data_IF_076741242661
#
_entry.id   IF_076741242661
#
_cell.length_a   1.000
_cell.length_b   1.000
_cell.length_c   1.000
_cell.angle_alpha   90.00
_cell.angle_beta   90.00
_cell.angle_gamma   90.00
#
_symmetry.space_group_name_H-M   'P 1'
#
loop_
_entity.id
_entity.type
_entity.pdbx_description
1 polymer ?
#
# COMPACT_ATOMS: atom_id res chain seq x y z
N UNK A 1 17.80 -25.40 11.14
CA UNK A 1 17.59 -26.48 10.59
C UNK A 1 16.33 -27.34 10.03
N UNK A 2 15.14 -28.07 10.65
CA UNK A 2 14.41 -28.44 9.87
C UNK A 2 13.33 -26.94 9.81
N UNK A 3 12.96 -26.24 10.60
CA UNK A 3 12.31 -25.09 10.03
C UNK A 3 12.86 -24.29 9.07
N UNK A 4 13.91 -24.18 8.65
CA UNK A 4 14.41 -23.77 7.17
C UNK A 4 14.32 -24.62 6.03
N UNK A 5 14.73 -25.99 6.19
CA UNK A 5 14.88 -26.91 5.24
C UNK A 5 13.25 -27.07 4.75
N UNK A 6 11.97 -27.23 6.09
CA UNK A 6 10.56 -27.34 5.51
C UNK A 6 10.29 -25.38 4.81
N UNK A 7 10.60 -24.61 4.81
CA UNK A 7 10.71 -23.61 3.93
C UNK A 7 11.43 -23.46 3.11
N UNK A 8 12.38 -24.19 2.65
CA UNK A 8 12.94 -24.43 1.30
C UNK A 8 12.21 -25.01 0.87
N UNK A 9 11.83 -26.32 1.73
CA UNK A 9 11.14 -27.23 0.65
C UNK A 9 9.78 -27.26 0.06
N UNK A 10 9.22 -26.40 0.53
CA UNK A 10 7.71 -26.11 0.99
C UNK A 10 7.31 -24.81 -0.40
N UNK A 11 8.13 -23.91 0.19
CA UNK A 11 7.78 -22.26 -0.28
C UNK A 11 8.36 -21.80 -1.30
N UNK A 12 10.13 -22.42 -1.37
CA UNK A 12 10.81 -21.99 -2.30
C UNK A 12 11.35 -23.15 -2.98
N UNK A 13 10.46 -24.03 -3.58
CA UNK A 13 10.52 -25.37 -4.80
C UNK A 13 11.32 -24.52 -5.89
N UNK A 14 12.57 -25.52 -6.33
CA UNK A 14 13.46 -25.34 -7.29
C UNK A 14 13.26 -24.94 -8.61
N UNK A 15 11.84 -25.35 -9.26
CA UNK A 15 11.52 -24.68 -10.54
C UNK A 15 10.42 -23.72 -10.47
N UNK A 16 10.26 -22.92 -9.35
CA UNK A 16 9.27 -21.94 -8.88
C UNK A 16 10.08 -20.98 -9.75
N UNK A 17 8.93 -20.01 -10.81
CA UNK A 17 9.41 -19.27 -11.52
C UNK A 17 9.35 -18.08 -10.95
N UNK A 18 10.47 -17.34 -10.47
CA UNK A 18 10.47 -15.56 -9.74
C UNK A 18 11.46 -15.03 -9.51
N UNK A 19 11.26 -14.01 -10.68
CA UNK A 19 12.32 -13.16 -10.95
C UNK A 19 13.46 -12.29 -9.49
N UNK A 20 12.65 -12.15 -8.49
CA UNK A 20 12.89 -11.66 -6.65
C UNK A 20 11.89 -11.92 -5.79
N UNK A 21 12.91 -12.21 -5.12
CA UNK A 21 12.82 -13.06 -3.82
C UNK A 21 12.86 -11.74 -2.63
N UNK A 22 11.86 -11.23 -1.92
CA UNK A 22 12.02 -10.14 -1.17
C UNK A 22 12.57 -11.15 0.35
N UNK A 23 13.04 -10.81 1.76
CA UNK A 23 12.99 -11.63 2.57
C UNK A 23 13.18 -10.79 3.51
N UNK A 24 12.18 -10.93 4.91
CA UNK A 24 11.74 -10.10 5.52
C UNK A 24 11.56 -11.35 6.95
N UNK A 25 12.52 -11.51 7.63
CA UNK A 25 12.33 -11.60 8.79
C UNK A 25 12.40 -11.03 10.11
N UNK A 26 12.81 -9.36 10.10
CA UNK A 26 13.62 -8.87 11.41
C UNK A 26 13.13 -9.40 12.63
N UNK A 27 11.68 -9.16 12.40
CA UNK A 27 10.74 -9.45 13.85
C UNK A 27 11.07 -10.57 14.36
N UNK A 28 10.56 -11.71 13.11
CA UNK A 28 10.45 -12.92 13.58
C UNK A 28 11.40 -13.26 14.17
N UNK A 29 12.83 -12.96 13.45
CA UNK A 29 14.14 -13.49 14.14
C UNK A 29 14.48 -12.67 15.79
N UNK A 30 13.79 -11.55 15.90
CA UNK A 30 14.14 -11.02 16.82
C UNK A 30 12.91 -11.94 18.29
N UNK A 31 12.43 -12.06 18.48
CA UNK A 31 11.14 -12.75 18.88
C UNK A 31 11.76 -13.99 19.56
N UNK A 32 12.36 -15.30 18.89
CA UNK A 32 12.50 -16.35 18.90
C UNK A 32 13.64 -16.67 19.71
N UNK A 33 12.90 -16.88 21.07
CA UNK A 33 14.03 -16.85 22.05
C UNK A 33 15.31 -18.05 22.22
N UNK A 34 15.37 -19.41 21.20
CA UNK A 34 16.37 -19.68 20.61
C UNK A 34 17.40 -19.00 20.06
N UNK A 35 17.10 -18.09 19.38
CA UNK A 35 18.08 -17.18 18.63
C UNK A 35 18.29 -15.81 19.30
N UNK A 36 18.16 -15.83 20.50
CA UNK A 36 18.82 -15.12 21.59
C UNK A 36 20.33 -15.00 22.54
N UNK A 37 20.03 -16.29 22.04
CA UNK A 37 21.70 -16.86 22.92
C UNK A 37 22.41 -17.68 21.46
N UNK A 38 22.29 -17.41 20.35
CA UNK A 38 22.94 -18.38 19.29
C UNK A 38 22.76 -17.19 17.63
N UNK A 39 23.28 -16.59 17.63
CA UNK A 39 23.17 -15.13 17.15
C UNK A 39 24.09 -15.96 15.70
N UNK A 40 25.35 -16.45 15.81
CA UNK A 40 25.39 -17.63 14.85
C UNK A 40 25.02 -18.35 13.57
N UNK A 41 24.36 -19.44 14.88
CA UNK A 41 23.27 -20.15 14.22
C UNK A 41 21.93 -19.33 12.96
N UNK A 42 21.60 -18.26 13.66
CA UNK A 42 20.74 -17.37 12.69
C UNK A 42 21.40 -16.77 11.11
N UNK A 43 22.76 -16.47 11.68
CA UNK A 43 23.50 -16.28 10.59
C UNK A 43 23.58 -17.50 9.07
N UNK A 44 23.91 -18.63 9.60
CA UNK A 44 24.19 -19.54 9.04
C UNK A 44 23.04 -19.47 8.31
N UNK A 45 21.89 -19.85 8.66
CA UNK A 45 20.52 -19.85 8.67
C UNK A 45 20.39 -19.19 7.22
N UNK A 46 20.39 -17.91 7.13
CA UNK A 46 20.54 -16.74 6.20
C UNK A 46 21.80 -16.95 5.24
N UNK A 47 22.56 -17.31 5.52
CA UNK A 47 23.67 -17.89 4.74
C UNK A 47 23.06 -18.97 3.78
N UNK A 48 22.53 -20.06 4.19
CA UNK A 48 22.18 -21.23 3.68
C UNK A 48 20.71 -20.65 2.49
N UNK A 49 20.01 -20.11 3.13
CA UNK A 49 18.93 -19.78 2.26
C UNK A 49 19.52 -18.79 1.07
N UNK A 50 20.33 -17.97 1.47
CA UNK A 50 20.95 -17.33 0.44
C UNK A 50 21.97 -18.10 -1.03
N UNK A 51 22.59 -19.40 -0.56
CA UNK A 51 23.08 -20.35 -1.42
C UNK A 51 22.37 -20.87 -2.19
N UNK A 52 20.72 -21.19 -1.06
CA UNK A 52 20.14 -22.13 -1.53
C UNK A 52 19.15 -21.32 -3.35
N UNK A 53 19.06 -19.92 -2.85
CA UNK A 53 18.33 -19.39 -4.32
C UNK A 53 19.15 -18.95 -5.36
N UNK A 54 20.65 -18.56 -4.67
CA UNK A 54 21.72 -18.60 -5.90
C UNK A 54 21.99 -19.42 -6.59
N UNK A 55 22.36 -20.88 -5.61
CA UNK A 55 22.78 -21.96 -6.79
C UNK A 55 22.01 -23.39 -7.10
N UNK A 56 21.25 -23.28 -6.54
CA UNK A 56 20.03 -24.30 -6.60
C UNK A 56 19.19 -24.04 -7.48
N UNK A 57 18.13 -22.68 -7.22
CA UNK A 57 16.94 -22.45 -7.97
C UNK A 57 16.92 -22.04 -9.44
N UNK A 58 16.47 -22.74 -10.31
CA UNK A 58 16.36 -22.48 -11.34
C UNK A 58 16.79 -21.17 -12.56
N UNK A 59 15.93 -19.65 -11.82
CA UNK A 59 16.15 -19.07 -12.09
C UNK A 59 17.07 -18.01 -11.75
N UNK A 60 17.87 -18.46 -10.93
CA UNK A 60 18.47 -17.69 -10.09
C UNK A 60 18.09 -16.29 -9.13
N UNK A 61 16.70 -16.03 -8.94
CA UNK A 61 16.22 -15.03 -8.67
C UNK A 61 16.98 -14.07 -7.67
N UNK A 62 16.99 -12.66 -8.24
CA UNK A 62 17.01 -11.11 -7.46
C UNK A 62 17.06 -11.99 -6.10
N UNK A 63 17.64 -11.23 -5.25
CA UNK A 63 17.35 -11.74 -3.97
C UNK A 63 17.53 -9.21 -2.88
N UNK A 64 16.22 -9.24 -2.21
CA UNK A 64 16.44 -8.13 -1.47
C UNK A 64 16.03 -8.32 -0.11
N UNK A 65 16.70 -8.27 0.94
CA UNK A 65 16.61 -8.03 2.01
C UNK A 65 15.97 -7.04 2.74
N UNK A 66 14.64 -6.47 3.83
CA UNK A 66 14.05 -5.92 4.32
C UNK A 66 13.59 -5.82 5.58
N UNK A 67 14.25 -5.16 6.49
CA UNK A 67 14.50 -4.80 7.85
C UNK A 67 13.31 -4.56 8.16
N UNK A 68 12.22 -5.60 8.53
CA UNK A 68 11.26 -5.38 9.98
C UNK A 68 11.44 -5.08 10.78
N UNK A 69 11.06 -4.39 11.68
CA UNK A 69 11.64 -3.38 13.31
C UNK A 69 10.79 -3.96 13.94
N UNK A 70 10.99 -4.19 15.62
CA UNK A 70 10.01 -4.11 16.48
C UNK A 70 10.38 -2.52 16.99
N UNK A 71 9.52 -1.80 16.85
CA UNK A 71 9.39 -0.11 17.69
C UNK A 71 9.89 -0.59 19.42
N UNK A 72 10.66 0.65 19.23
CA UNK A 72 11.46 0.21 21.10
C UNK A 72 9.79 0.65 21.89
N UNK A 73 8.98 1.21 22.17
CA UNK A 73 7.84 0.72 23.28
C UNK A 73 7.15 -0.58 23.52
N UNK A 74 7.68 -1.53 23.17
CA UNK A 74 7.40 -3.07 23.17
C UNK A 74 8.97 -3.13 24.47
N UNK A 75 10.45 -2.38 23.79
CA UNK A 75 11.44 -3.22 24.36
C UNK A 75 11.50 -2.35 25.44
N UNK A 76 10.47 -1.86 26.44
CA UNK A 76 11.25 -1.53 27.75
C UNK A 76 10.44 -3.10 28.54
N UNK A 77 10.38 -4.07 28.18
CA UNK A 77 10.61 -5.36 29.29
C UNK A 77 12.06 -6.34 28.10
N UNK A 78 11.91 -5.98 26.99
CA UNK A 78 13.26 -6.58 26.84
C UNK A 78 14.35 -5.62 25.96
N UNK A 79 15.46 -4.90 26.39
CA UNK A 79 15.84 -3.63 25.36
C UNK A 79 16.46 -4.41 24.24
N UNK A 80 16.90 -5.69 24.00
CA UNK A 80 18.13 -6.57 23.82
C UNK A 80 17.40 -7.06 22.17
N UNK A 81 16.05 -7.18 22.26
CA UNK A 81 15.69 -8.19 20.98
C UNK A 81 15.50 -7.17 19.59
N UNK A 82 15.73 -5.96 19.13
CA UNK A 82 14.98 -5.79 17.74
C UNK A 82 16.84 -4.93 17.50
N UNK A 83 17.60 -3.73 18.26
CA UNK A 83 18.75 -3.61 18.07
C UNK A 83 19.83 -4.61 17.16
N UNK A 84 20.01 -5.56 17.19
CA UNK A 84 21.21 -6.87 16.96
C UNK A 84 20.54 -7.47 15.72
N UNK A 85 18.83 -7.57 15.78
CA UNK A 85 18.73 -8.68 14.05
C UNK A 85 19.13 -7.77 12.78
N UNK A 86 19.02 -6.34 12.72
CA UNK A 86 19.53 -5.82 11.71
C UNK A 86 21.10 -5.97 11.26
N UNK A 87 21.75 -6.13 12.26
CA UNK A 87 23.05 -5.81 12.08
C UNK A 87 23.60 -7.10 11.54
N UNK A 88 22.66 -8.68 12.60
CA UNK A 88 22.67 -9.76 12.03
C UNK A 88 22.44 -9.95 10.56
N UNK A 89 21.54 -9.44 10.16
CA UNK A 89 21.21 -9.93 8.59
C UNK A 89 21.84 -8.48 7.94
N UNK A 90 22.71 -7.54 7.78
CA UNK A 90 23.59 -6.72 7.46
C UNK A 90 24.51 -7.25 7.41
N UNK A 91 25.30 -7.83 7.91
CA UNK A 91 26.23 -8.67 8.18
C UNK A 91 26.58 -9.74 7.28
N UNK A 92 25.26 -10.40 6.65
CA UNK A 92 25.06 -11.60 6.04
C UNK A 92 24.89 -11.26 4.78
N UNK A 93 24.12 -10.32 4.62
CA UNK A 93 23.53 -9.73 3.22
C UNK A 93 25.08 -8.94 2.62
N UNK A 94 25.77 -8.18 2.96
CA UNK A 94 26.90 -7.45 3.00
C UNK A 94 28.23 -8.86 2.44
N UNK A 95 28.17 -9.84 3.06
CA UNK A 95 29.33 -10.54 2.55
C UNK A 95 28.84 -10.86 1.38
N UNK A 96 27.40 -10.99 1.13
CA UNK A 96 27.06 -12.07 -0.60
C UNK A 96 26.63 -11.00 -0.78
N UNK A 97 26.73 -9.55 -1.19
CA UNK A 97 26.36 -8.43 -2.19
C UNK A 97 25.55 -8.21 -2.22
N UNK A 98 24.14 -8.59 -1.37
CA UNK A 98 22.72 -8.75 -1.10
C UNK A 98 22.28 -7.15 -0.96
N UNK A 99 21.42 -6.55 -1.36
CA UNK A 99 20.99 -5.37 -1.33
C UNK A 99 19.97 -5.66 0.33
N UNK A 100 20.00 -4.34 0.28
CA UNK A 100 18.99 -4.89 2.18
C UNK A 100 18.14 -3.52 2.69
N UNK A 101 17.11 -3.03 2.49
CA UNK A 101 16.60 -1.70 3.19
C UNK A 101 15.84 -1.98 4.49
N UNK A 102 16.09 -1.26 5.27
CA UNK A 102 15.84 -0.73 6.71
C UNK A 102 14.27 0.02 6.37
N UNK A 103 13.60 -0.49 7.57
CA UNK A 103 12.12 0.09 7.61
C UNK A 103 12.32 1.32 8.73
N UNK A 104 13.09 0.40 9.93
CA UNK A 104 13.95 0.98 10.99
C UNK A 104 14.27 2.92 10.53
N UNK A 105 15.44 2.26 9.49
CA UNK A 105 15.70 3.80 9.00
C UNK A 105 14.96 4.63 8.45
N UNK A 106 13.90 4.19 7.29
CA UNK A 106 12.70 5.52 6.91
C UNK A 106 11.92 5.86 7.73
N UNK A 107 11.55 4.87 8.33
CA UNK A 107 10.78 5.38 9.73
C UNK A 107 11.34 6.23 11.02
N UNK A 108 12.44 5.94 11.03
CA UNK A 108 12.96 6.35 12.62
C UNK A 108 14.46 6.39 11.91
N UNK A 109 14.59 7.52 11.45
CA UNK A 109 16.20 7.80 11.13
C UNK A 109 17.08 8.18 12.27
N UNK A 110 16.32 8.95 13.34
CA UNK A 110 17.48 9.72 14.32
C UNK A 110 16.66 8.75 15.67
N UNK A 111 17.59 8.08 16.46
CA UNK A 111 17.36 7.35 17.90
C UNK A 111 16.61 8.55 18.73
N UNK A 112 16.90 9.82 18.57
CA UNK A 112 16.31 10.98 19.71
C UNK A 112 14.63 11.09 19.15
N UNK A 113 14.41 10.88 17.85
CA UNK A 113 12.67 10.83 17.22
C UNK A 113 12.22 9.87 17.86
N UNK A 114 12.23 9.37 19.77
CA UNK A 114 10.71 8.68 19.39
C UNK A 114 9.44 8.60 19.31
N UNK A 115 8.99 9.87 19.42
CA UNK A 115 7.38 10.18 19.56
C UNK A 115 7.00 9.99 17.42
N UNK A 116 7.60 10.46 17.10
CA UNK A 116 7.53 10.07 15.95
C UNK A 116 7.97 8.77 15.11
N UNK A 117 7.80 8.08 15.93
CA UNK A 117 8.44 6.78 15.20
C UNK A 117 7.12 5.53 16.29
N UNK A 118 7.04 6.34 16.80
CA UNK A 118 5.56 5.78 18.06
C UNK A 118 4.31 6.11 17.43
N UNK A 119 4.28 7.21 16.87
CA UNK A 119 2.79 8.25 15.74
C UNK A 119 2.73 7.05 14.52
N UNK A 120 4.05 7.23 13.98
CA UNK A 120 3.45 6.16 12.71
C UNK A 120 4.11 4.88 12.66
N UNK A 121 4.67 4.58 13.86
CA UNK A 121 4.75 2.61 13.68
C UNK A 121 3.32 2.22 14.90
N UNK A 122 2.78 3.04 15.35
CA UNK A 122 1.85 2.39 16.66
C UNK A 122 2.31 1.78 17.69
N UNK A 123 1.64 0.92 18.38
CA UNK A 123 1.64 0.21 19.55
C UNK A 123 1.79 -1.31 19.04
N UNK A 124 1.92 -1.88 17.65
CA UNK A 124 1.88 -2.78 18.27
C UNK A 124 3.13 -3.92 16.31
N UNK A 125 3.47 -4.88 16.97
CA UNK A 125 3.98 -6.02 16.15
C UNK A 125 3.44 -5.57 14.59
N UNK A 126 2.96 -6.19 14.63
CA UNK A 126 2.07 -5.86 13.31
C UNK A 126 1.76 -4.10 12.84
N UNK A 127 2.30 -3.55 11.99
CA UNK A 127 2.04 -2.04 11.73
C UNK A 127 0.10 -2.18 11.41
N UNK A 128 -0.11 -1.07 10.92
CA UNK A 128 -1.68 -0.87 10.61
C UNK A 128 -1.22 -0.51 9.29
N UNK A 129 -1.98 -0.20 8.65
CA UNK A 129 -2.12 0.01 7.27
C UNK A 129 -1.16 1.30 6.76
N UNK A 130 -1.21 2.12 7.18
CA UNK A 130 -0.02 3.17 7.29
C UNK A 130 0.97 3.14 7.03
N UNK A 131 1.57 2.33 7.95
CA UNK A 131 2.93 1.62 8.21
C UNK A 131 3.00 0.54 6.86
N UNK A 132 2.44 -0.04 6.38
CA UNK A 132 2.61 -1.04 5.47
C UNK A 132 2.70 -0.47 4.11
N UNK A 133 1.89 0.50 3.88
CA UNK A 133 2.13 1.22 2.75
C UNK A 133 3.50 2.24 2.45
N UNK A 134 3.87 2.93 3.58
CA UNK A 134 5.61 3.07 3.83
C UNK A 134 6.22 2.52 3.97
N UNK A 135 6.23 0.47 4.04
CA UNK A 135 7.39 -0.02 4.14
C UNK A 135 7.17 -0.89 2.65
N UNK A 136 6.13 -0.51 1.86
CA UNK A 136 6.12 -1.23 0.30
C UNK A 136 6.70 -0.16 -0.32
N UNK A 137 6.04 1.24 -0.50
CA UNK A 137 6.85 2.62 -0.87
C UNK A 137 8.22 3.10 -0.95
N UNK A 138 8.85 2.15 0.54
CA UNK A 138 10.63 2.15 0.61
C UNK A 138 11.10 1.23 -0.36
N UNK A 139 10.45 0.25 -0.29
CA UNK A 139 10.81 -0.81 -0.96
C UNK A 139 10.83 -0.43 -2.92
N UNK A 140 9.16 0.09 -2.89
CA UNK A 140 9.40 0.68 -4.39
C UNK A 140 10.42 1.44 -4.60
N UNK A 141 10.65 2.63 -3.74
CA UNK A 141 11.33 3.48 -4.17
C UNK A 141 12.92 3.22 -4.20
N UNK A 142 13.48 2.57 -3.53
CA UNK A 142 14.57 1.94 -3.83
C UNK A 142 14.87 0.69 -4.99
N UNK A 143 13.87 0.04 -5.31
CA UNK A 143 13.72 -0.98 -6.58
C UNK A 143 13.62 0.23 -7.84
N UNK A 144 13.15 1.76 -8.03
CA UNK A 144 12.74 2.71 -8.77
C UNK A 144 14.39 2.76 -9.00
N UNK A 145 15.39 3.20 -7.60
CA UNK A 145 16.62 4.16 -7.93
C UNK A 145 17.13 3.43 -8.51
N UNK A 146 17.53 1.78 -7.68
CA UNK A 146 18.35 0.94 -8.66
C UNK A 146 17.99 0.33 -10.31
N UNK A 147 17.01 0.64 -10.48
CA UNK A 147 16.34 0.45 -12.18
C UNK A 147 17.16 1.97 -12.80
N UNK A 148 16.60 3.02 -12.28
CA UNK A 148 17.41 4.73 -12.38
C UNK A 148 18.72 4.20 -13.31
N UNK A 149 19.74 3.74 -12.01
CA UNK A 149 20.99 3.11 -12.10
C UNK A 149 21.53 2.60 -12.70
N UNK A 150 20.89 1.37 -13.42
CA UNK A 150 20.76 0.35 -14.07
C UNK A 150 20.76 1.15 -15.46
N UNK A 151 19.60 1.83 -15.53
CA UNK A 151 19.79 2.44 -17.07
C UNK A 151 20.47 3.49 -17.26
N UNK A 152 21.08 4.61 -16.06
CA UNK A 152 22.39 5.06 -16.45
C UNK A 152 23.78 4.32 -17.00
N UNK A 153 24.07 3.39 -16.58
CA UNK A 153 25.16 2.55 -16.83
C UNK A 153 25.07 1.40 -17.83
N UNK A 154 23.87 1.02 -18.10
CA UNK A 154 23.44 0.14 -19.27
C UNK A 154 22.98 0.55 -20.76
N UNK A 155 22.80 1.53 -20.39
CA UNK A 155 21.44 2.41 -21.27
C UNK A 155 20.09 1.97 -21.09
N UNK A 156 19.11 2.64 -22.11
CA UNK A 156 17.56 2.36 -21.65
C UNK A 156 17.39 1.01 -22.36
N UNK A 157 16.90 0.28 -21.37
CA UNK A 157 16.43 -0.73 -21.69
C UNK A 157 15.06 -0.45 -22.20
N UNK A 158 14.29 -0.95 -23.01
CA UNK A 158 12.57 -1.17 -23.83
C UNK A 158 11.64 -0.68 -22.58
N UNK A 159 11.34 -1.44 -21.66
CA UNK A 159 10.50 -0.94 -20.74
C UNK A 159 10.49 0.76 -19.94
N UNK A 160 9.64 0.91 -19.80
CA UNK A 160 9.33 2.40 -19.21
C UNK A 160 10.02 2.92 -18.06
N UNK A 161 10.39 3.99 -18.01
CA UNK A 161 11.16 4.62 -16.11
C UNK A 161 10.16 4.65 -15.54
N UNK A 162 10.02 4.40 -14.34
CA UNK A 162 9.03 3.92 -13.13
C UNK A 162 8.67 6.08 -13.05
N UNK A 163 7.18 5.91 -13.64
CA UNK A 163 6.83 6.94 -14.32
C UNK A 163 6.81 8.29 -12.87
N UNK A 164 7.13 9.70 -13.54
CA UNK A 164 7.25 10.36 -12.43
C UNK A 164 5.85 10.77 -10.93
N UNK A 165 4.71 9.90 -11.77
CA UNK A 165 4.12 10.02 -10.82
C UNK A 165 4.01 9.16 -9.76
N UNK A 166 5.07 8.04 -9.79
CA UNK A 166 5.19 7.05 -8.74
C UNK A 166 5.99 7.87 -7.72
N UNK A 167 6.88 8.38 -8.31
CA UNK A 167 7.97 8.99 -7.78
C UNK A 167 7.23 10.66 -6.45
N UNK A 168 6.87 10.60 -7.20
CA UNK A 168 5.77 11.91 -6.72
C UNK A 168 5.28 11.06 -5.65
N UNK A 169 3.93 10.32 -5.38
CA UNK A 169 3.68 9.61 -4.73
C UNK A 169 4.31 9.06 -3.48
N UNK A 170 5.38 8.53 -3.59
CA UNK A 170 6.38 8.26 -2.57
C UNK A 170 6.54 9.49 -1.72
N UNK A 171 6.82 10.47 -2.36
CA UNK A 171 7.34 12.19 -1.58
C UNK A 171 6.02 12.81 -1.09
N UNK A 172 5.04 12.42 -1.84
CA UNK A 172 3.50 12.76 -1.25
C UNK A 172 2.78 12.10 -0.12
N UNK A 173 2.86 10.62 -0.21
CA UNK A 173 2.28 9.53 0.34
C UNK A 173 3.40 10.03 2.27
N UNK A 174 4.65 10.36 2.05
CA UNK A 174 5.18 10.50 3.26
C UNK A 174 4.66 11.79 4.22
N UNK A 175 4.18 12.91 3.16
CA UNK A 175 3.25 13.58 3.43
C UNK A 175 2.37 13.83 4.52
N UNK A 176 1.38 12.78 4.25
CA UNK A 176 0.34 12.65 4.65
C UNK A 176 0.60 11.89 6.20
N UNK A 177 1.36 11.30 5.87
CA UNK A 177 2.13 10.31 7.27
C UNK A 177 2.80 10.81 8.69
N UNK A 178 3.20 11.90 7.83
CA UNK A 178 4.26 12.81 9.25
C UNK A 178 3.52 14.10 9.07
N UNK A 179 2.35 14.21 9.42
CA UNK A 179 1.11 15.75 9.21
C UNK A 179 0.20 15.65 10.59
N UNK A 180 0.21 15.97 11.33
CA UNK A 180 -0.26 15.43 12.60
C UNK A 180 -1.55 16.65 12.34
N UNK A 181 -1.86 17.26 11.41
CA UNK A 181 -3.01 17.68 11.20
C UNK A 181 -4.04 17.02 10.13
N UNK A 182 -3.21 15.37 9.65
CA UNK A 182 -4.58 14.79 8.46
C UNK A 182 -5.31 14.22 9.46
N UNK A 183 -6.40 13.95 8.48
CA UNK A 183 -8.29 13.92 8.90
C UNK A 183 -7.89 12.20 8.42
N UNK A 184 -8.57 11.54 9.34
CA UNK A 184 -8.63 10.01 8.84
C UNK A 184 -9.96 9.74 9.06
N UNK A 185 -10.74 9.04 8.11
CA UNK A 185 -11.84 8.68 8.31
C UNK A 185 -12.22 7.19 7.86
N UNK A 186 -11.91 6.45 9.31
CA UNK A 186 -11.73 5.00 9.35
C UNK A 186 -13.47 4.65 8.88
N UNK A 187 -13.92 3.88 7.94
CA UNK A 187 -15.33 3.15 7.57
C UNK A 187 -15.09 2.23 8.32
N UNK A 188 -14.63 1.60 8.76
CA UNK A 188 -15.07 0.20 9.30
C UNK A 188 -15.46 0.12 10.66
N UNK A 189 -15.37 1.30 11.22
CA UNK A 189 -15.73 1.67 12.66
C UNK A 189 -17.55 1.67 12.99
N UNK A 190 -18.09 1.99 11.43
CA UNK A 190 -19.44 2.52 11.00
C UNK A 190 -20.30 1.13 11.24
N UNK A 191 -19.81 0.24 10.79
CA UNK A 191 -20.62 -1.64 10.92
C UNK A 191 -21.52 -1.08 11.70
N UNK A 192 -21.92 -0.63 12.97
CA UNK A 192 -22.83 -0.85 13.63
C UNK A 192 -22.99 0.44 14.60
N UNK A 193 -22.90 1.49 14.14
CA UNK A 193 -22.72 3.17 14.32
C UNK A 193 -23.67 3.33 13.15
N UNK A 194 -23.87 5.12 13.40
CA UNK A 194 -24.69 5.76 12.41
C UNK A 194 -23.37 6.15 11.47
N UNK A 195 -23.53 6.69 10.50
CA UNK A 195 -23.23 6.78 9.31
C UNK A 195 -22.14 8.28 9.86
N UNK A 196 -21.29 8.13 9.17
CA UNK A 196 -20.31 9.28 9.67
C UNK A 196 -20.51 10.51 9.14
N UNK A 197 -20.54 11.93 9.87
CA UNK A 197 -20.98 13.07 9.65
C UNK A 197 -20.74 13.67 8.54
N UNK A 198 -19.36 13.63 7.57
CA UNK A 198 -18.65 13.52 6.16
C UNK A 198 -19.32 12.73 5.20
N UNK A 199 -20.29 11.95 5.57
CA UNK A 199 -20.65 11.47 4.68
C UNK A 199 -22.28 11.76 4.74
N UNK A 200 -21.81 12.72 3.19
CA UNK A 200 -23.41 13.65 3.17
C UNK A 200 -24.33 13.16 2.23
N UNK A 201 -24.00 12.08 1.44
CA UNK A 201 -24.36 11.38 0.01
C UNK A 201 -24.30 10.53 -0.11
N UNK A 202 -25.47 9.11 -0.29
CA UNK A 202 -24.87 7.88 -0.52
C UNK A 202 -26.31 7.46 -0.73
N UNK A 203 -26.22 6.91 -2.18
CA UNK A 203 -26.60 5.97 -3.14
C UNK A 203 -26.32 4.48 -3.93
N UNK A 204 -26.79 3.30 -2.84
CA UNK A 204 -26.44 2.00 -3.62
C UNK A 204 -24.81 1.67 -3.05
N UNK A 205 -24.57 2.35 -1.79
CA UNK A 205 -23.63 1.85 -0.97
C UNK A 205 -24.21 1.75 0.15
N UNK A 206 -23.20 0.77 0.89
CA UNK A 206 -23.76 0.03 2.31
C UNK A 206 -22.44 -0.31 3.41
N UNK A 207 -22.58 -0.46 4.66
CA UNK A 207 -21.74 -0.15 5.56
C UNK A 207 -21.88 -1.97 5.31
N UNK A 208 -20.48 -2.73 5.00
CA UNK A 208 -20.39 -4.45 5.33
C UNK A 208 -19.16 -4.59 5.57
N UNK A 209 -18.90 -5.76 6.26
CA UNK A 209 -17.85 -6.56 6.26
C UNK A 209 -17.28 -7.29 5.38
N UNK A 210 -16.72 -7.50 4.66
CA UNK A 210 -15.74 -8.20 3.31
C UNK A 210 -14.67 -8.55 3.56
N UNK A 211 -14.36 -10.07 3.51
CA UNK A 211 -13.12 -10.96 3.29
C UNK A 211 -12.40 -10.31 4.82
N UNK A 212 -13.38 -9.81 5.98
CA UNK A 212 -12.67 -10.43 6.97
C UNK A 212 -12.57 -8.31 7.70
N UNK A 213 -12.41 -7.48 6.58
CA UNK A 213 -12.55 -6.21 6.59
C UNK A 213 -13.48 -5.60 6.50
N UNK A 214 -14.05 -4.33 7.69
CA UNK A 214 -15.04 -3.30 7.52
C UNK A 214 -15.08 -2.38 6.44
N UNK A 215 -16.45 -1.85 5.93
CA UNK A 215 -16.18 -0.66 4.41
C UNK A 215 -17.09 -0.35 4.56
N UNK A 216 -16.89 0.58 3.63
CA UNK A 216 -18.55 1.13 2.51
C UNK A 216 -17.79 0.41 1.57
N UNK A 217 -19.00 -0.51 0.87
CA UNK A 217 -19.38 -1.23 -0.52
C UNK A 217 -20.25 -0.37 -1.05
N UNK A 218 -19.97 -0.14 -2.43
CA UNK A 218 -20.92 0.11 -3.13
C UNK A 218 -21.50 -0.97 -4.20
N UNK A 219 -22.43 -1.22 -4.88
CA UNK A 219 -23.03 -2.03 -5.14
C UNK A 219 -23.61 -1.12 -6.82
N UNK A 220 -23.13 -1.70 -8.21
CA UNK A 220 -23.49 -1.51 -8.94
C UNK A 220 -24.56 -2.01 -9.87
N UNK A 221 -25.96 -2.16 -10.51
CA UNK A 221 -26.72 -3.05 -10.97
C UNK A 221 -26.91 -2.42 -12.30
N UNK A 222 -25.82 -2.25 -13.02
CA UNK A 222 -26.09 -2.05 -14.86
C UNK A 222 -25.72 -0.60 -15.12
N UNK A 223 -25.75 0.12 -16.27
CA UNK A 223 -25.86 1.46 -16.38
C UNK A 223 -26.35 2.92 -15.56
N UNK A 224 -27.93 1.62 -16.13
CA UNK A 224 -28.75 3.48 -15.24
C UNK A 224 -29.32 3.40 -13.82
N UNK A 225 -27.98 2.71 -12.84
CA UNK A 225 -28.42 2.75 -11.44
C UNK A 225 -26.91 2.75 -11.13
N UNK A 226 -26.71 4.04 -10.83
CA UNK A 226 -24.93 4.91 -10.30
C UNK A 226 -25.12 4.59 -8.82
N UNK A 227 -24.35 3.52 -8.64
CA UNK A 227 -23.97 3.55 -6.49
C UNK A 227 -22.97 4.80 -6.55
N UNK A 228 -23.03 5.64 -6.05
CA UNK A 228 -22.59 7.22 -5.85
C UNK A 228 -22.48 7.25 -4.42
N UNK A 229 -21.44 7.50 -3.57
CA UNK A 229 -21.34 8.11 -2.26
C UNK A 229 -20.13 9.55 -2.13
N UNK A 230 -21.02 10.36 -1.33
CA UNK A 230 -20.35 11.64 -1.79
C UNK A 230 -19.88 12.10 0.03
N UNK A 231 -18.32 12.73 -0.02
CA UNK A 231 -18.36 13.10 1.42
C UNK A 231 -17.72 14.72 1.09
N UNK A 232 -17.63 15.15 3.01
CA UNK A 232 -16.91 16.35 2.98
C UNK A 232 -16.11 16.45 4.11
N UNK A 233 -14.62 16.61 3.40
CA UNK A 233 -13.89 16.45 4.18
C UNK A 233 -12.88 17.51 4.59
N UNK A 234 -12.23 17.73 6.00
CA UNK A 234 -11.85 19.12 5.98
C UNK A 234 -10.30 18.54 5.89
N UNK A 235 -9.49 19.41 5.35
CA UNK A 235 -8.11 18.77 4.40
C UNK A 235 -7.31 20.49 5.73
N UNK A 236 -6.80 20.01 6.10
CA UNK A 236 -5.79 21.40 7.34
C UNK A 236 -4.61 21.07 6.87
N UNK A 237 -3.89 20.15 6.30
CA UNK A 237 -2.44 19.66 5.41
C UNK A 237 -1.68 19.97 5.21
N UNK A 238 -2.22 21.31 4.28
CA UNK A 238 -1.28 21.66 2.87
C UNK A 238 -0.23 20.68 2.13
N UNK A 239 -0.37 19.33 2.34
CA UNK A 239 0.05 18.73 0.91
C UNK A 239 -0.64 18.82 -0.05
N UNK A 240 -2.18 18.76 -0.01
CA UNK A 240 -2.67 18.82 -1.17
C UNK A 240 -3.06 17.13 -1.70
N UNK A 241 -3.54 16.27 -0.89
CA UNK A 241 -3.54 14.88 -1.16
C UNK A 241 -4.42 14.49 -0.55
N UNK A 242 -5.43 13.29 -1.07
CA UNK A 242 -6.49 12.31 -0.65
C UNK A 242 -5.68 10.85 -0.51
N UNK A 243 -5.49 10.09 0.22
CA UNK A 243 -4.81 9.19 0.43
C UNK A 243 -6.21 7.87 0.69
N UNK A 244 -6.53 7.05 -0.41
CA UNK A 244 -8.31 6.23 -0.30
C UNK A 244 -6.86 4.54 -0.12
N UNK A 245 -7.35 4.03 1.07
CA UNK A 245 -7.38 2.66 1.52
C UNK A 245 -8.80 1.69 0.37
N UNK A 246 -8.95 0.82 0.03
CA UNK A 246 -9.94 0.21 -1.06
C UNK A 246 -9.58 -1.39 -1.00
N UNK A 247 -10.57 -2.28 -0.85
CA UNK A 247 -10.37 -3.65 -0.80
C UNK A 247 -10.19 -4.15 -2.73
N UNK A 248 -9.23 -4.84 -2.80
CA UNK A 248 -9.43 -5.59 -4.22
C UNK A 248 -9.14 -6.79 -4.10
N UNK A 249 -9.69 -7.19 -5.50
CA UNK A 249 -9.75 -8.92 -5.59
C UNK A 249 -9.90 -9.41 -7.03
N UNK A 250 -9.67 -10.57 -7.25
CA UNK A 250 -10.06 -11.27 -8.34
C UNK A 250 -11.67 -11.53 -8.63
N UNK A 251 -12.23 -11.59 -7.95
CA UNK A 251 -13.61 -11.98 -8.39
C UNK A 251 -14.60 -10.59 -7.64
N UNK A 252 -15.09 -10.06 -8.76
CA UNK A 252 -16.59 -9.00 -8.47
C UNK A 252 -16.42 -7.61 -7.94
N UNK A 253 -14.96 -7.54 -8.44
CA UNK A 253 -14.89 -5.90 -7.83
C UNK A 253 -14.75 -5.32 -9.08
N UNK A 254 -15.09 -4.43 -9.13
CA UNK A 254 -15.72 -2.94 -10.44
C UNK A 254 -14.50 -2.08 -10.09
N UNK A 255 -14.49 -0.88 -10.72
CA UNK A 255 -13.55 0.13 -11.22
C UNK A 255 -14.40 1.48 -10.66
N UNK A 256 -13.94 2.71 -9.89
CA UNK A 256 -14.66 3.38 -8.87
C UNK A 256 -14.35 4.70 -10.06
N UNK A 257 -15.18 5.76 -10.09
CA UNK A 257 -14.06 7.16 -10.52
C UNK A 257 -14.43 7.66 -9.15
N UNK A 258 -13.04 8.34 -8.85
CA UNK A 258 -13.27 9.26 -7.74
C UNK A 258 -13.43 11.19 -8.49
N UNK A 259 -14.18 11.89 -7.75
CA UNK A 259 -14.38 13.30 -8.13
C UNK A 259 -14.10 13.87 -7.27
N UNK A 260 -12.69 15.03 -6.94
CA UNK A 260 -12.95 15.61 -6.27
C UNK A 260 -12.43 17.38 -6.39
N UNK A 261 -13.63 17.76 -5.36
CA UNK A 261 -14.11 19.38 -6.09
C UNK A 261 -13.36 20.09 -4.73
N UNK A 262 -12.02 20.97 -4.99
CA UNK A 262 -11.91 21.87 -3.86
C UNK A 262 -12.24 23.41 -4.00
N UNK A 263 -12.43 23.40 -3.02
CA UNK A 263 -13.74 25.49 -2.84
C UNK A 263 -14.23 25.33 -1.83
N UNK A 264 -14.68 26.90 -1.99
CA UNK A 264 -15.63 27.10 -0.54
C UNK A 264 -17.12 26.04 -0.69
N UNK A 265 -17.47 25.51 0.40
CA UNK A 265 -18.50 24.89 -0.01
C UNK A 265 -19.91 25.72 -0.43
N UNK A 266 -21.39 25.19 -0.42
CA UNK A 266 -22.02 25.83 -0.92
C UNK A 266 -22.45 27.26 -0.22
N UNK A 267 -22.62 26.69 1.06
CA UNK A 267 -22.61 27.47 2.10
C UNK A 267 -22.04 28.72 2.59
N UNK A 268 -20.86 28.44 1.91
CA UNK A 268 -19.50 30.12 2.24
C UNK A 268 -19.93 30.65 0.92
N UNK A 269 -21.17 30.71 -0.01
CA UNK A 269 -20.95 31.31 -1.33
C UNK A 269 -21.29 33.04 -0.89
N UNK A 270 -20.27 33.58 -0.67
CA UNK A 270 -20.54 35.28 -0.44
C UNK A 270 -19.74 36.08 -1.45
N UNK A 271 -18.28 35.28 -1.86
CA UNK A 271 -17.71 35.51 -2.71
C UNK A 271 -17.33 34.32 -3.61
N UNK A 272 -17.18 34.67 -5.01
CA UNK A 272 -16.74 34.50 -6.25
C UNK A 272 -15.22 33.07 -6.09
N UNK A 273 -15.40 31.92 -5.11
CA UNK A 273 -14.32 31.30 -5.21
C UNK A 273 -13.82 30.50 -6.54
N UNK A 274 -13.00 30.54 -6.75
CA UNK A 274 -12.73 29.29 -7.89
C UNK A 274 -12.93 28.12 -7.68
N UNK A 275 -13.63 27.45 -7.83
CA UNK A 275 -13.48 25.43 -7.43
C UNK A 275 -12.71 24.98 -8.24
N UNK A 276 -12.12 24.42 -8.16
CA UNK A 276 -11.50 23.52 -8.98
C UNK A 276 -11.69 21.99 -8.72
N UNK A 277 -11.68 21.31 -9.92
CA UNK A 277 -12.30 19.45 -10.09
C UNK A 277 -10.85 18.59 -10.65
N UNK A 278 -10.86 17.45 -9.80
CA UNK A 278 -9.96 16.31 -10.62
C UNK A 278 -10.57 15.45 -10.93
N UNK A 279 -10.25 14.15 -11.46
CA UNK A 279 -10.52 13.33 -11.91
C UNK A 279 -9.97 12.01 -11.84
N UNK A 280 -10.01 10.73 -11.24
CA UNK A 280 -8.89 9.87 -11.29
C UNK A 280 -10.42 8.11 -11.09
N UNK A 281 -9.72 7.56 -12.02
CA UNK A 281 -10.03 5.92 -11.83
C UNK A 281 -9.58 4.86 -10.90
N UNK A 282 -10.07 4.21 -10.15
CA UNK A 282 -9.27 3.46 -9.23
C UNK A 282 -9.78 2.35 -9.39
N UNK A 283 -9.02 1.23 -10.48
CA UNK A 283 -9.14 -0.35 -10.21
C UNK A 283 -9.66 -1.22 -9.40
N UNK A 284 -10.53 -1.89 -9.00
CA UNK A 284 -10.81 -3.06 -7.77
C UNK A 284 -9.89 -4.36 -8.28
N UNK A 285 -10.18 -4.42 -9.29
CA UNK A 285 -9.72 -6.20 -10.26
C UNK A 285 -8.29 -5.95 -9.78
N UNK A 286 -7.76 -7.53 -9.57
CA UNK A 286 -6.40 -7.65 -8.74
C UNK A 286 -6.59 -9.11 -9.48
N UNK A 287 -5.08 -9.46 -9.98
CA UNK A 287 -4.74 -10.99 -10.44
C UNK A 287 -4.69 -12.28 -9.45
N UNK A 288 -4.36 -11.42 -8.50
CA UNK A 288 -4.62 -12.47 -7.12
C UNK A 288 -5.66 -12.91 -6.83
N UNK A 289 -5.65 -14.36 -6.17
CA UNK A 289 -7.17 -14.99 -5.70
C UNK A 289 -7.07 -14.66 -4.19
N UNK A 290 -6.41 -13.91 -3.96
CA UNK A 290 -7.03 -13.09 -2.70
C UNK A 290 -7.13 -12.02 -2.66
N UNK A 291 -7.55 -11.89 -1.90
CA UNK A 291 -8.66 -10.21 -1.36
C UNK A 291 -7.85 -9.39 -0.25
N UNK A 292 -7.42 -8.01 -0.67
CA UNK A 292 -6.28 -7.47 0.59
C UNK A 292 -6.88 -5.99 0.27
N UNK A 293 -6.12 -5.30 0.82
CA UNK A 293 -6.16 -3.88 0.70
C UNK A 293 -5.24 -3.19 -0.13
N UNK A 294 -5.68 -2.52 -0.62
CA UNK A 294 -4.69 -1.72 -1.59
C UNK A 294 -5.00 -0.30 -1.71
N UNK A 295 -3.94 0.89 -1.99
CA UNK A 295 -3.92 1.86 -1.82
C UNK A 295 -3.79 3.14 -3.20
N UNK A 296 -4.83 4.01 -2.98
CA UNK A 296 -4.21 5.31 -3.93
C UNK A 296 -4.50 6.74 -3.48
N UNK A 297 -2.97 7.47 -3.76
CA UNK A 297 -3.07 8.69 -3.44
C UNK A 297 -3.05 9.62 -4.75
N UNK A 298 -4.35 10.58 -4.31
CA UNK A 298 -4.89 11.41 -5.48
C UNK A 298 -4.27 12.97 -4.92
N UNK A 299 -4.04 13.56 -5.58
CA UNK A 299 -3.68 15.10 -5.71
C UNK A 299 -4.75 15.32 -5.71
N UNK A 300 -5.55 16.79 -4.51
CA UNK A 300 -6.44 17.74 -4.08
C UNK A 300 -5.90 19.15 -5.58
N UNK A 301 -6.80 19.14 -6.67
CA UNK A 301 -6.57 20.50 -7.04
C UNK A 301 -6.46 21.54 -6.33
N UNK A 302 -5.63 22.10 -7.02
CA UNK A 302 -5.32 23.46 -6.39
C UNK A 302 -6.35 24.52 -6.01
N UNK A 303 -7.44 25.03 -4.87
CA UNK A 303 -8.24 25.87 -4.72
C UNK A 303 -7.98 27.27 -4.04
N UNK A 304 -6.33 28.22 -4.30
CA UNK A 304 -5.91 28.88 -3.34
C UNK A 304 -5.99 29.24 -2.13
N UNK A 305 -6.76 28.15 -1.16
CA UNK A 305 -6.83 28.66 0.14
C UNK A 305 -7.08 27.19 0.83
N UNK A 306 -6.46 26.49 1.48
CA UNK A 306 -6.74 25.75 2.66
C UNK A 306 -8.32 25.39 3.00
N UNK A 307 -9.18 24.33 3.06
CA UNK A 307 -10.79 24.11 3.25
C UNK A 307 -10.96 22.99 2.87
N UNK A 308 -12.53 23.12 2.86
CA UNK A 308 -13.32 21.72 2.88
C UNK A 308 -13.16 20.83 1.02
N UNK A 309 -12.72 19.81 0.97
CA UNK A 309 -13.24 18.79 -0.22
C UNK A 309 -14.07 18.29 -0.37
N UNK A 310 -14.87 18.19 -1.12
CA UNK A 310 -16.04 17.41 -1.36
C UNK A 310 -15.34 16.11 -2.37
N UNK A 311 -15.29 15.16 -1.98
CA UNK A 311 -14.87 14.08 -2.78
C UNK A 311 -16.59 12.62 -3.16
N UNK A 312 -16.18 12.03 -4.09
CA UNK A 312 -17.57 11.60 -4.82
C UNK A 312 -16.73 10.42 -5.20
N UNK A 313 -17.23 9.08 -4.82
CA UNK A 313 -17.21 7.82 -5.21
C UNK A 313 -18.27 7.39 -5.97
N UNK A 314 -17.81 7.32 -7.64
CA UNK A 314 -18.52 6.48 -7.81
C UNK A 314 -18.50 5.36 -9.17
N UNK A 315 -19.13 4.24 -8.75
CA UNK A 315 -18.87 2.96 -8.99
C UNK A 315 -19.22 2.78 -10.96
N UNK A 316 -17.87 2.10 -11.90
CA UNK A 316 -18.06 2.36 -12.69
C UNK A 316 -19.26 1.73 -13.49
N UNK A 317 -19.67 1.48 -14.83
CA UNK A 317 -20.61 0.56 -15.39
C UNK A 317 -19.25 0.11 -16.15
N UNK A 318 -19.97 -1.26 -17.07
CA UNK A 318 -18.88 -1.82 -17.98
C UNK A 318 -18.36 -1.48 -19.19
N UNK A 319 -19.50 -0.58 -19.87
CA UNK A 319 -19.04 0.11 -21.07
C UNK A 319 -18.05 1.16 -20.49
N UNK A 320 -18.66 2.20 -19.33
CA UNK A 320 -17.22 3.18 -18.84
C UNK A 320 -16.12 2.64 -18.81
N UNK A 321 -15.79 1.88 -17.89
CA UNK A 321 -14.69 1.45 -17.61
C UNK A 321 -14.09 0.76 -19.33
N UNK A 322 -14.31 0.19 -20.06
CA UNK A 322 -14.04 -0.19 -21.60
C UNK A 322 -13.52 1.08 -22.47
N UNK A 323 -14.22 2.00 -21.99
CA UNK A 323 -13.90 3.37 -22.90
C UNK A 323 -12.97 3.97 -21.88
N UNK A 324 -12.26 4.08 -20.65
CA UNK A 324 -11.54 4.82 -19.97
C UNK A 324 -9.86 4.24 -20.66
N UNK A 325 -10.60 2.41 -20.41
CA UNK A 325 -9.03 2.20 -21.26
C UNK A 325 -8.08 2.33 -22.18
N UNK A 326 -7.67 3.66 -22.37
CA UNK A 326 -6.58 4.05 -23.31
C UNK A 326 -5.29 3.41 -22.66
N UNK A 327 -5.24 3.17 -21.78
CA UNK A 327 -3.98 2.48 -21.41
C UNK A 327 -3.29 1.42 -20.27
N UNK A 328 -3.55 0.08 -20.92
CA UNK A 328 -3.13 -0.83 -19.73
C UNK A 328 -1.78 -1.38 -20.31
N UNK A 329 -0.57 -1.12 -19.72
CA UNK A 329 0.33 -2.31 -20.33
C UNK A 329 0.83 -3.47 -20.38
N UNK A 330 -0.75 -3.95 -20.10
CA UNK A 330 -0.76 -5.80 -20.23
C UNK A 330 -2.27 -5.39 -21.15
N UNK A 331 -2.48 -5.61 -22.50
CA UNK A 331 -3.67 -6.30 -23.33
C UNK A 331 -3.54 -7.66 -23.28
N UNK A 332 -4.26 -7.81 -22.09
CA UNK A 332 -4.26 -9.63 -22.28
C UNK A 332 -5.36 -9.98 -23.23
N UNK A 333 -5.47 -10.81 -24.62
CA UNK A 333 -6.44 -11.35 -25.27
C UNK A 333 -6.85 -12.66 -24.09
N UNK A 334 -7.51 -12.37 -23.70
CA UNK A 334 -8.38 -13.47 -22.62
C UNK A 334 -9.65 -13.44 -23.07
N UNK A 335 -10.34 -14.76 -23.41
CA UNK A 335 -11.65 -14.55 -23.47
C UNK A 335 -12.91 -13.77 -23.38
N UNK A 336 -13.10 -12.80 -23.88
CA UNK A 336 -14.45 -12.12 -23.43
C UNK A 336 -15.85 -12.47 -22.47
N UNK A 337 -15.76 -13.69 -22.72
CA UNK A 337 -16.70 -14.50 -22.07
C UNK A 337 -16.52 -14.86 -20.38
N UNK A 338 -14.97 -14.92 -20.36
CA UNK A 338 -15.26 -15.13 -18.72
C UNK A 338 -14.76 -13.81 -18.13
N UNK A 339 -14.71 -12.84 -18.81
CA UNK A 339 -14.54 -11.31 -18.06
C UNK A 339 -16.31 -11.39 -17.66
N UNK A 340 -17.25 -11.39 -18.72
CA UNK A 340 -19.10 -11.28 -18.33
C UNK A 340 -19.25 -11.77 -17.42
N UNK A 341 -18.64 -13.29 -17.06
CA UNK A 341 -19.00 -14.00 -16.07
C UNK A 341 -18.65 -13.96 -15.07
N UNK A 342 -17.73 -12.93 -14.73
CA UNK A 342 -16.96 -12.40 -13.35
C UNK A 342 -18.06 -11.05 -12.94
N UNK A 343 -18.44 -10.32 -13.90
CA UNK A 343 -18.64 -9.06 -13.03
C UNK A 343 -20.21 -9.38 -13.30
N UNK A 344 -20.72 -9.88 -12.44
CA UNK A 344 -22.39 -9.97 -12.52
C UNK A 344 -22.91 -8.90 -11.28
N UNK A 345 -21.99 -8.50 -10.53
CA UNK A 345 -22.93 -7.83 -9.13
C UNK A 345 -21.73 -6.99 -9.21
N UNK A 346 -21.14 -5.59 -9.62
CA UNK A 346 -19.64 -4.75 -9.42
C UNK A 346 -20.14 -4.25 -8.38
N UNK A 347 -19.14 -4.27 -7.42
CA UNK A 347 -18.68 -3.76 -6.14
C UNK A 347 -17.44 -3.41 -5.93
N UNK A 348 -17.62 -2.06 -5.27
CA UNK A 348 -16.27 -1.67 -4.69
C UNK A 348 -16.27 -1.36 -3.47
N UNK A 349 -15.32 -1.49 -2.74
CA UNK A 349 -15.16 -1.40 -1.16
C UNK A 349 -14.21 -0.26 -0.82
N UNK A 350 -14.30 1.02 -0.11
CA UNK A 350 -13.39 1.88 0.36
C UNK A 350 -13.52 1.38 1.73
N UNK A 351 -12.42 1.52 2.52
CA UNK A 351 -11.70 1.11 3.80
C UNK A 351 -11.72 2.20 4.76
N UNK A 352 -11.11 3.26 4.26
CA UNK A 352 -10.24 4.30 4.80
C UNK A 352 -10.38 5.46 3.26
N UNK A 353 -10.35 7.13 4.00
CA UNK A 353 -9.66 8.10 3.70
C UNK A 353 -9.41 8.75 4.42
N UNK A 354 -8.24 9.40 3.96
CA UNK A 354 -7.06 10.12 4.82
C UNK A 354 -6.71 11.53 3.79
N UNK A 355 -7.31 12.84 4.58
CA UNK A 355 -6.69 14.30 3.53
C UNK A 355 -5.88 14.39 4.30
N UNK A 356 -4.90 15.39 3.48
CA UNK A 356 -3.59 16.23 3.82
C UNK A 356 -3.54 16.97 2.99
#
# INVERSE_FOLDING_TARGET
MQFLHKLLDKALPVDLEVDLIIVDFGVNDAVIEEFEYNLEYLRMAHELLIRYVRDTMFHSPALLYAESFIAPFRSLEAPWQSENMAEVHASVTQKHDIPMVSFRDAVWPHKEDYAAAEDIWGHSVHPDWQVHQLMADVVAYYLQLSYARFLEVYGPSPNPSPSERELQRFKGGMGCLANPRSSILELGNYLDAPTPEELVSVTGWSVLKLSGEAGLTGFRKGATDPAVATFELVCDGGAGLLDMEYLVSYVGMGSVMVEIEAGPTAEDLQDEGISSTSTVIVDGLWDSHASVSSFETIPIPDAGGGGNVRVSFRILSAEEERSSSSSRLFDFKGDEDREKEVRGDRKFKLISLQCC
#
